data_IF_086725477745
#
_entry.id   IF_086725477745
#
_cell.length_a   1.000
_cell.length_b   1.000
_cell.length_c   1.000
_cell.angle_alpha   90.00
_cell.angle_beta   90.00
_cell.angle_gamma   90.00
#
_symmetry.space_group_name_H-M   'P 1'
#
loop_
_entity.id
_entity.type
_entity.pdbx_description
1 polymer ?
#
# COMPACT_ATOMS: atom_id res chain seq x y z
N UNK A 1 -16.61 22.32 -14.32
CA UNK A 1 -17.66 21.16 -14.22
C UNK A 1 -18.43 21.70 -15.46
N UNK A 2 -19.16 20.80 -16.31
CA UNK A 2 -19.88 20.85 -17.42
C UNK A 2 -21.51 20.80 -16.99
N UNK A 3 -22.12 22.13 -17.76
CA UNK A 3 -23.45 22.51 -16.52
C UNK A 3 -24.35 21.26 -16.73
N UNK A 4 -24.61 20.41 -17.84
CA UNK A 4 -25.24 19.50 -18.14
C UNK A 4 -25.26 17.85 -17.21
N UNK A 5 -24.28 17.98 -15.84
CA UNK A 5 -24.38 17.00 -15.60
C UNK A 5 -24.74 17.21 -14.23
N UNK A 6 -25.96 16.75 -14.00
CA UNK A 6 -26.99 16.80 -12.46
C UNK A 6 -26.37 15.56 -11.59
N UNK A 7 -25.25 15.61 -10.77
CA UNK A 7 -25.01 14.91 -10.19
C UNK A 7 -25.90 14.62 -9.21
N UNK A 8 -27.12 15.32 -8.68
CA UNK A 8 -27.80 15.35 -7.93
C UNK A 8 -29.18 14.01 -8.43
N UNK A 9 -29.17 13.93 -9.78
CA UNK A 9 -29.84 13.01 -10.65
C UNK A 9 -29.22 11.36 -10.56
N UNK A 10 -27.65 11.54 -10.64
CA UNK A 10 -26.71 10.07 -11.06
C UNK A 10 -26.52 9.37 -9.89
N UNK A 11 -27.13 8.22 -10.01
CA UNK A 11 -26.80 6.97 -9.25
C UNK A 11 -25.17 6.57 -9.86
N UNK A 12 -24.23 6.79 -8.71
CA UNK A 12 -22.95 6.53 -9.02
C UNK A 12 -22.41 5.31 -9.07
N UNK A 13 -21.92 4.77 -10.33
CA UNK A 13 -22.05 3.43 -10.82
C UNK A 13 -20.35 3.24 -9.96
N UNK A 14 -19.94 2.20 -8.74
CA UNK A 14 -18.62 1.49 -8.62
C UNK A 14 -18.32 1.31 -9.94
N UNK A 15 -16.91 1.77 -9.94
CA UNK A 15 -15.54 1.72 -11.13
C UNK A 15 -15.13 0.33 -10.98
N UNK A 16 -15.67 -0.67 -12.42
CA UNK A 16 -15.83 -1.58 -11.99
C UNK A 16 -14.22 -2.44 -12.22
N UNK A 17 -13.35 -1.24 -12.48
CA UNK A 17 -11.77 -1.91 -12.65
C UNK A 17 -11.37 -1.65 -11.63
N UNK A 18 -12.05 -1.35 -10.24
CA UNK A 18 -11.41 -1.35 -9.11
C UNK A 18 -10.45 -2.72 -8.57
N UNK A 19 -11.04 -3.03 -8.59
CA UNK A 19 -10.68 -4.63 -8.30
C UNK A 19 -9.45 -4.93 -9.05
N UNK A 20 -8.84 -4.57 -10.19
CA UNK A 20 -7.73 -4.80 -10.97
C UNK A 20 -7.05 -4.03 -10.98
N UNK A 21 -7.26 -2.80 -9.30
CA UNK A 21 -5.89 -1.97 -8.92
C UNK A 21 -5.05 -2.51 -8.21
N UNK A 22 -5.21 -3.74 -7.35
CA UNK A 22 -5.01 -4.10 -6.14
C UNK A 22 -5.00 -5.72 -6.12
N UNK A 23 -3.62 -6.35 -6.14
CA UNK A 23 -3.42 -7.79 -6.52
C UNK A 23 -3.50 -8.66 -4.67
N UNK A 24 -4.57 -8.86 -3.90
CA UNK A 24 -3.97 -9.82 -2.70
C UNK A 24 -2.83 -10.92 -2.82
N UNK A 25 -1.88 -10.16 -1.94
CA UNK A 25 -0.87 -10.80 -1.79
C UNK A 25 -0.49 -11.35 -0.69
N UNK A 26 -0.20 -13.12 -0.38
CA UNK A 26 0.44 -13.19 1.09
C UNK A 26 1.58 -13.30 0.90
N UNK A 27 2.25 -12.57 2.03
CA UNK A 27 3.63 -12.69 2.26
C UNK A 27 4.05 -12.99 3.46
N UNK A 28 5.10 -14.11 3.62
CA UNK A 28 5.65 -14.69 5.04
C UNK A 28 6.64 -13.13 5.34
N UNK A 29 6.35 -12.92 6.42
CA UNK A 29 7.32 -11.78 7.45
C UNK A 29 7.54 -12.54 8.54
N UNK A 30 8.38 -12.43 9.16
CA UNK A 30 9.09 -12.38 10.44
C UNK A 30 8.51 -11.72 11.91
N UNK A 31 8.22 -11.96 12.49
CA UNK A 31 7.62 -11.84 13.44
C UNK A 31 8.28 -9.92 14.46
N UNK A 32 9.39 -9.73 14.20
CA UNK A 32 10.16 -8.43 14.62
C UNK A 32 9.74 -7.56 13.87
N UNK A 33 9.50 -7.60 12.48
CA UNK A 33 9.48 -6.75 11.31
C UNK A 33 7.87 -6.62 11.70
N UNK A 34 6.86 -7.33 11.79
CA UNK A 34 5.81 -7.19 11.96
C UNK A 34 5.42 -5.86 13.63
N UNK A 35 5.93 -6.52 14.20
CA UNK A 35 6.00 -5.59 15.21
C UNK A 35 6.52 -4.28 14.95
N UNK A 36 7.43 -4.21 14.67
CA UNK A 36 8.09 -2.76 13.77
C UNK A 36 7.18 -1.81 13.61
N UNK A 37 6.81 -2.31 12.47
CA UNK A 37 5.39 -1.77 11.31
C UNK A 37 4.40 -1.54 11.99
N UNK A 38 3.84 -2.28 13.20
CA UNK A 38 2.92 -1.83 14.09
C UNK A 38 3.05 -0.54 15.35
N UNK A 39 4.37 -0.35 16.14
CA UNK A 39 4.49 0.43 16.50
C UNK A 39 4.83 1.86 15.22
N UNK A 40 5.59 1.64 14.71
CA UNK A 40 5.26 3.16 13.15
C UNK A 40 3.89 3.03 13.25
N UNK A 41 3.17 2.53 12.71
CA UNK A 41 1.42 2.43 12.67
C UNK A 41 0.67 3.15 13.55
N UNK A 42 1.17 3.01 14.89
CA UNK A 42 0.74 3.57 16.20
C UNK A 42 1.33 5.16 15.93
N UNK A 43 2.22 5.31 15.69
CA UNK A 43 3.23 6.47 15.98
C UNK A 43 2.58 7.71 14.17
N UNK A 44 2.48 7.12 13.54
CA UNK A 44 2.17 8.02 12.42
C UNK A 44 0.42 7.90 11.73
N UNK A 45 -0.19 6.90 12.53
CA UNK A 45 -1.55 6.57 12.03
C UNK A 45 -2.54 6.13 10.98
N UNK A 46 -1.13 5.44 10.19
CA UNK A 46 -1.17 4.66 8.87
C UNK A 46 -1.30 3.30 9.04
N UNK A 47 -2.08 2.24 8.85
CA UNK A 47 -2.35 0.95 9.17
C UNK A 47 -1.02 0.33 8.69
N UNK A 48 -0.50 -0.62 9.13
CA UNK A 48 1.05 -1.10 9.04
C UNK A 48 0.38 -2.06 7.82
N UNK A 49 0.04 -2.24 7.22
CA UNK A 49 -0.59 -2.87 6.28
C UNK A 49 0.08 -1.63 4.46
N UNK A 50 -0.53 -0.96 5.20
CA UNK A 50 -0.35 0.25 4.05
C UNK A 50 1.32 0.52 4.32
N UNK A 51 2.14 1.19 5.24
CA UNK A 51 3.45 1.54 5.32
C UNK A 51 4.37 0.34 5.02
N UNK A 52 4.03 -1.57 4.93
CA UNK A 52 4.77 -1.96 4.37
C UNK A 52 4.96 -1.84 2.65
N UNK A 53 3.75 -1.56 2.34
CA UNK A 53 3.50 -1.69 0.83
C UNK A 53 4.23 0.00 0.26
N UNK A 54 4.09 0.99 1.19
CA UNK A 54 4.90 2.26 0.52
C UNK A 54 6.43 2.33 0.82
N UNK A 55 7.04 1.04 2.24
CA UNK A 55 8.15 0.75 2.17
C UNK A 55 8.30 -0.02 1.05
N UNK A 56 7.99 -1.14 0.21
CA UNK A 56 8.45 -1.93 -0.75
C UNK A 56 8.22 -1.05 -2.09
N UNK A 57 7.57 0.00 -2.44
CA UNK A 57 7.12 0.92 -3.22
C UNK A 57 8.47 2.07 -3.52
N UNK A 58 8.67 2.37 -2.05
CA UNK A 58 10.11 3.33 -2.05
C UNK A 58 11.40 2.02 -2.15
N UNK A 59 11.61 1.55 -2.31
CA UNK A 59 12.27 0.64 -2.27
C UNK A 59 12.55 0.28 -4.45
N UNK A 60 11.18 -0.15 -4.33
CA UNK A 60 10.87 0.17 -6.11
C UNK A 60 11.84 0.81 -6.95
N UNK A 61 11.35 2.51 -6.37
CA UNK A 61 11.18 3.16 -6.86
C UNK A 61 13.13 3.90 -6.81
N UNK A 62 13.27 3.99 -5.61
CA UNK A 62 15.08 3.78 -5.16
C UNK A 62 15.90 2.64 -6.04
N UNK A 63 15.42 1.61 -6.70
CA UNK A 63 16.12 0.79 -7.54
C UNK A 63 16.98 0.32 -6.14
N UNK A 64 16.53 -0.08 -4.57
CA UNK A 64 17.79 -0.36 -3.78
C UNK A 64 17.35 -1.99 -3.97
N UNK A 65 18.85 -2.55 -3.98
CA UNK A 65 19.07 -3.63 -3.77
C UNK A 65 19.86 -4.57 -2.46
N UNK A 66 19.48 -5.54 -2.54
CA UNK A 66 19.73 -6.26 -0.97
C UNK A 66 21.11 -6.45 -0.93
N UNK A 67 21.69 -5.55 -0.13
CA UNK A 67 23.54 -5.97 0.21
C UNK A 67 23.41 -7.28 1.06
N UNK A 68 23.81 -8.43 0.39
CA UNK A 68 24.14 -9.75 0.58
C UNK A 68 25.61 -9.50 0.74
N UNK A 69 25.83 -8.70 1.95
CA UNK A 69 27.47 -9.47 2.47
C UNK A 69 27.68 -10.15 3.63
N UNK A 70 26.85 -11.27 3.44
CA UNK A 70 27.31 -12.53 4.30
C UNK A 70 28.67 -12.15 5.14
N UNK A 71 28.17 -12.14 6.50
CA UNK A 71 29.37 -11.88 7.62
C UNK A 71 29.26 -13.59 7.04
N UNK A 72 30.63 -13.92 6.92
CA UNK A 72 31.83 -15.38 6.82
C UNK A 72 31.84 -15.63 8.04
#
# INVERSE_FOLDING_TARGET
>A
MRDHYDFSKMKGKKNPYIKYLKQPVTIRIDRDSISYFKSLAEETGIPYQTLINLYLRDCTIHHRKLQMEWVS
#
